data_IF_476728628485
#
_entry.id   IF_476728628485
#
_cell.length_a   1.000
_cell.length_b   1.000
_cell.length_c   1.000
_cell.angle_alpha   90.00
_cell.angle_beta   90.00
_cell.angle_gamma   90.00
#
_symmetry.space_group_name_H-M   'P 1'
#
loop_
_entity.id
_entity.type
_entity.pdbx_description
1 polymer ?
#
# COMPACT_ATOMS: atom_id res chain seq x y z
N UNK A 1 20.80 19.52 -5.68
CA UNK A 1 19.95 19.07 -4.88
C UNK A 1 19.91 18.04 -4.94
N UNK A 2 20.53 17.32 -3.26
CA UNK A 2 20.28 16.10 -3.18
C UNK A 2 19.08 15.57 -2.89
N UNK A 3 19.01 14.20 -3.96
CA UNK A 3 17.77 14.11 -3.67
C UNK A 3 17.78 13.34 -2.09
N UNK A 4 16.80 13.83 -1.25
CA UNK A 4 16.40 12.90 0.14
C UNK A 4 16.54 11.57 -0.10
N UNK A 5 16.87 10.11 0.94
CA UNK A 5 16.85 9.38 1.05
C UNK A 5 15.63 8.55 1.28
N UNK A 6 15.45 7.35 0.76
CA UNK A 6 14.17 6.43 1.16
C UNK A 6 13.40 6.62 2.35
N UNK A 7 14.38 6.39 3.41
CA UNK A 7 14.29 6.72 5.21
C UNK A 7 13.83 8.10 5.39
N UNK A 8 14.67 8.74 4.85
CA UNK A 8 14.69 10.14 5.21
C UNK A 8 13.13 10.63 5.23
N UNK A 9 12.57 10.15 3.63
CA UNK A 9 10.99 10.47 3.41
C UNK A 9 10.15 9.79 4.04
N UNK A 10 10.72 8.50 4.36
CA UNK A 10 9.51 8.00 5.53
C UNK A 10 9.34 8.11 7.00
N UNK A 11 10.51 8.69 7.34
CA UNK A 11 10.36 9.34 8.79
C UNK A 11 10.26 11.53 8.37
N UNK A 12 10.06 11.44 7.20
CA UNK A 12 9.46 13.06 7.15
C UNK A 12 8.03 13.31 7.68
N UNK A 13 7.57 13.40 8.96
CA UNK A 13 6.53 13.60 9.54
C UNK A 13 5.87 14.52 9.07
N UNK A 14 6.27 15.76 8.60
CA UNK A 14 5.85 16.96 8.02
C UNK A 14 4.42 17.09 6.98
N UNK A 15 4.59 15.71 6.07
CA UNK A 15 3.29 15.46 4.95
C UNK A 15 3.45 16.51 3.98
N UNK A 16 4.37 17.78 3.79
CA UNK A 16 4.36 19.15 3.58
C UNK A 16 4.53 18.59 1.51
N UNK A 17 5.12 17.59 1.38
CA UNK A 17 5.57 17.28 0.46
C UNK A 17 4.45 16.25 -0.62
N UNK A 18 4.10 16.18 -1.79
CA UNK A 18 3.61 14.41 -2.28
C UNK A 18 4.50 13.63 -2.20
N UNK A 19 4.75 13.12 -1.18
CA UNK A 19 6.20 12.03 -1.39
C UNK A 19 5.07 10.66 -1.43
N UNK A 20 4.22 10.54 -1.52
CA UNK A 20 3.34 9.15 -1.24
C UNK A 20 3.32 8.53 -2.76
N UNK A 21 3.42 8.95 -4.31
CA UNK A 21 3.76 8.43 -5.29
C UNK A 21 5.35 7.75 -5.54
N UNK A 22 6.22 8.15 -4.89
CA UNK A 22 7.67 7.67 -4.63
C UNK A 22 7.58 6.88 -3.19
N UNK A 23 7.18 6.61 -2.07
CA UNK A 23 7.12 5.60 -1.65
C UNK A 23 5.76 4.46 -1.73
N UNK A 24 5.10 4.87 -2.71
CA UNK A 24 3.92 3.56 -2.78
C UNK A 24 4.52 2.30 -2.80
N UNK A 25 5.63 2.34 -4.17
CA UNK A 25 6.28 0.42 -3.90
C UNK A 25 6.53 0.04 -3.12
N UNK A 26 7.32 0.94 -2.00
CA UNK A 26 7.38 0.05 -0.71
C UNK A 26 6.29 0.00 0.58
N UNK A 27 5.64 1.06 0.30
CA UNK A 27 4.03 0.37 0.75
C UNK A 27 3.36 -0.62 0.51
N UNK A 28 2.99 -0.97 -0.40
CA UNK A 28 3.33 -2.45 -1.32
C UNK A 28 3.91 -3.70 -0.90
N UNK A 29 5.00 -3.69 -0.88
CA UNK A 29 5.99 -4.85 -0.36
C UNK A 29 5.56 -5.07 1.13
N UNK A 30 5.69 -3.88 2.02
CA UNK A 30 5.01 -4.01 3.55
C UNK A 30 3.47 -4.61 3.36
N UNK A 31 3.12 -4.17 2.78
CA UNK A 31 1.54 -4.32 2.53
C UNK A 31 1.40 -6.19 2.42
N UNK A 32 2.23 -6.64 1.22
CA UNK A 32 2.15 -7.70 1.15
C UNK A 32 2.91 -8.59 2.22
N UNK A 33 3.76 -8.31 2.40
CA UNK A 33 4.57 -8.82 4.14
C UNK A 33 3.87 -8.90 5.24
N UNK A 34 2.41 -8.00 5.35
CA UNK A 34 1.67 -7.43 6.13
C UNK A 34 0.64 -9.09 5.57
N UNK A 35 0.30 -9.12 5.02
CA UNK A 35 -0.99 -9.86 4.24
C UNK A 35 -0.03 -11.41 4.64
N UNK A 36 1.39 -11.51 4.15
CA UNK A 36 1.81 -13.08 4.52
C UNK A 36 2.24 -13.45 5.49
N UNK A 37 2.08 -12.27 7.17
CA UNK A 37 2.13 -12.40 8.05
C UNK A 37 0.63 -13.02 8.66
N UNK A 38 -0.44 -11.95 7.92
CA UNK A 38 -1.34 -13.07 8.71
C UNK A 38 -2.17 -13.73 7.91
N UNK A 39 -1.41 -14.62 6.66
CA UNK A 39 -1.76 -15.56 6.39
C UNK A 39 -0.84 -16.83 7.06
N UNK A 40 -0.02 -16.61 7.32
CA UNK A 40 0.72 -17.55 8.35
C UNK A 40 0.03 -17.51 9.75
N UNK A 41 -0.56 -16.67 10.13
CA UNK A 41 -1.25 -17.01 11.54
C UNK A 41 -2.25 -17.37 11.38
N UNK A 42 -3.14 -17.31 10.48
CA UNK A 42 -4.10 -18.06 9.78
C UNK A 42 -3.84 -19.91 9.86
N UNK A 43 -2.52 -20.00 9.14
CA UNK A 43 -2.50 -21.33 9.23
C UNK A 43 -2.10 -22.17 10.51
N UNK A 44 -1.22 -20.90 11.27
CA UNK A 44 -0.55 -21.93 12.48
C UNK A 44 -2.12 -21.83 13.69
N UNK A 45 -3.03 -21.03 13.51
CA UNK A 45 -4.56 -21.17 14.20
C UNK A 45 -5.06 -21.98 14.04
N UNK A 46 -5.08 -22.51 12.63
CA UNK A 46 -5.66 -23.50 12.16
C UNK A 46 -4.97 -25.01 12.80
N UNK A 47 -3.53 -25.27 12.75
CA UNK A 47 -2.84 -26.20 13.34
C UNK A 47 -3.12 -26.22 14.69
N UNK A 48 -3.33 -25.16 15.14
CA UNK A 48 -3.13 -24.85 16.80
C UNK A 48 -4.69 -25.85 17.43
N UNK A 49 -5.27 -26.07 16.76
CA UNK A 49 -6.67 -26.52 17.17
C UNK A 49 -7.06 -28.22 17.26
N UNK A 50 -5.39 -28.53 17.07
CA UNK A 50 -5.69 -30.50 16.85
C UNK A 50 -6.61 -30.85 16.39
N UNK A 51 -7.46 -30.44 16.00
CA UNK A 51 -8.77 -30.75 14.96
C UNK A 51 -8.48 -31.41 12.91
N UNK A 52 -8.90 -32.54 12.73
CA UNK A 52 -8.38 -32.34 10.60
C UNK A 52 -9.68 -31.00 10.56
N UNK A 53 -10.63 -31.05 10.97
CA UNK A 53 -11.34 -29.47 10.38
C UNK A 53 -10.58 -28.40 10.44
N UNK A 54 -9.60 -28.42 11.61
CA UNK A 54 -9.37 -26.85 11.95
C UNK A 54 -7.80 -26.92 10.81
N UNK A 55 -7.15 -27.90 10.74
CA UNK A 55 -6.03 -27.81 9.81
C UNK A 55 -6.01 -27.95 8.38
N UNK A 56 -7.22 -28.90 7.87
CA UNK A 56 -8.23 -28.23 6.54
C UNK A 56 -8.73 -26.98 6.59
N UNK A 57 -9.48 -26.24 7.46
CA UNK A 57 -9.58 -24.80 7.64
C UNK A 57 -8.41 -23.91 6.90
N UNK A 58 -7.53 -23.76 8.28
CA UNK A 58 -6.05 -23.56 7.99
C UNK A 58 -5.19 -23.40 6.49
N UNK A 59 -5.50 -24.51 6.13
CA UNK A 59 -4.41 -25.15 4.60
C UNK A 59 -5.51 -24.15 3.68
N UNK A 60 -6.71 -24.01 3.78
CA UNK A 60 -7.26 -24.05 2.42
C UNK A 60 -7.22 -22.33 2.94
N UNK A 61 -7.80 -21.56 3.82
CA UNK A 61 -8.27 -20.66 4.15
C UNK A 61 -7.10 -19.11 4.56
N UNK A 62 -5.65 -20.00 4.26
CA UNK A 62 -3.97 -19.20 3.92
C UNK A 62 -4.23 -18.64 2.63
N UNK A 63 -4.09 -19.48 1.81
CA UNK A 63 -3.73 -18.93 0.44
C UNK A 63 -5.17 -17.93 -0.15
N UNK A 64 -6.28 -17.86 0.48
CA UNK A 64 -7.39 -16.80 0.32
C UNK A 64 -6.99 -15.58 0.97
N UNK A 65 -6.84 -16.15 2.07
CA UNK A 65 -6.49 -14.38 3.30
C UNK A 65 -5.23 -13.73 2.47
N UNK A 66 -4.68 -14.77 1.88
CA UNK A 66 -3.02 -13.66 1.39
C UNK A 66 -3.56 -13.23 0.02
N UNK A 67 -3.88 -14.12 -0.68
CA UNK A 67 -4.38 -13.53 -2.00
C UNK A 67 -5.49 -12.45 -2.19
N UNK A 68 -6.57 -12.59 -1.54
CA UNK A 68 -7.05 -11.13 -0.69
C UNK A 68 -6.61 -9.94 -0.15
N UNK A 69 -6.12 -10.36 0.94
CA UNK A 69 -5.16 -9.24 1.78
C UNK A 69 -4.29 -8.64 0.30
N UNK A 70 -3.72 -9.28 -0.38
CA UNK A 70 -2.64 -8.58 -1.36
C UNK A 70 -3.79 -7.72 -2.71
N UNK A 71 -4.40 -8.31 -2.97
CA UNK A 71 -5.66 -7.49 -3.74
C UNK A 71 -6.11 -6.08 -3.27
N UNK A 72 -6.90 -6.29 -1.93
CA UNK A 72 -7.02 -5.33 -1.08
C UNK A 72 -6.05 -4.22 -1.47
N UNK A 73 -4.90 -4.47 -0.68
CA UNK A 73 -3.66 -4.10 -0.99
C UNK A 73 -3.79 -3.09 -1.95
N UNK A 74 -3.58 -3.89 -3.18
CA UNK A 74 -3.29 -3.06 -4.48
C UNK A 74 -4.42 -2.62 -4.73
N UNK A 75 -5.47 -2.99 -4.78
CA UNK A 75 -6.79 -1.52 -5.08
C UNK A 75 -6.88 -0.33 -4.13
N UNK A 76 -6.44 -0.59 -2.92
CA UNK A 76 -5.91 1.33 -1.99
C UNK A 76 -4.99 1.64 -2.71
N UNK A 77 -3.80 0.80 -2.50
CA UNK A 77 -2.36 1.86 -3.29
C UNK A 77 -3.16 2.07 -4.90
N UNK A 78 -3.78 1.84 -5.71
CA UNK A 78 -4.22 2.06 -7.08
C UNK A 78 -4.88 3.19 -6.82
N UNK A 79 -5.54 3.20 -5.68
CA UNK A 79 -7.04 4.41 -5.83
C UNK A 79 -6.43 5.59 -4.91
N UNK A 80 -4.85 5.52 -3.77
CA UNK A 80 -3.89 6.85 -3.55
C UNK A 80 -3.21 7.12 -4.86
N UNK A 81 -2.94 5.97 -5.98
CA UNK A 81 -2.25 6.94 -7.21
C UNK A 81 -2.89 7.74 -7.73
N UNK A 82 -4.42 7.41 -7.73
CA UNK A 82 -5.53 8.28 -8.76
C UNK A 82 -5.71 9.64 -7.98
N UNK A 83 -5.81 9.60 -6.57
CA UNK A 83 -5.67 10.74 -5.71
C UNK A 83 -5.18 11.67 -6.14
N UNK A 84 -3.92 10.89 -5.93
CA UNK A 84 -2.16 11.93 -6.15
C UNK A 84 -2.18 12.64 -7.56
N UNK A 85 -2.86 11.61 -8.94
CA UNK A 85 -3.06 11.93 -10.34
C UNK A 85 -3.78 13.20 -10.36
N UNK A 86 -4.97 12.99 -9.85
CA UNK A 86 -5.91 14.35 -10.07
C UNK A 86 -5.70 15.26 -9.05
N UNK A 87 -4.99 15.27 -7.84
CA UNK A 87 -4.29 16.43 -7.26
C UNK A 87 -2.97 17.42 -8.28
N UNK A 88 -2.26 16.49 -8.78
CA UNK A 88 -1.51 17.34 -9.79
C UNK A 88 -1.76 17.78 -11.05
N UNK A 89 -2.52 17.15 -11.82
CA UNK A 89 -3.66 17.44 -12.61
C UNK A 89 -4.20 18.81 -12.67
N UNK A 90 -5.03 19.20 -11.14
CA UNK A 90 -5.45 20.14 -11.01
C UNK A 90 -4.36 21.34 -10.63
N UNK A 91 -3.35 20.91 -9.63
CA UNK A 91 -2.46 21.87 -9.82
C UNK A 91 -2.27 22.88 -11.14
N UNK A 92 -1.96 21.59 -12.32
CA UNK A 92 -1.65 22.37 -13.42
C UNK A 92 -2.47 22.86 -14.52
N UNK A 93 -3.39 22.48 -14.02
CA UNK A 93 -4.96 23.25 -14.86
C UNK A 93 -4.86 24.89 -14.15
N UNK A 94 -4.86 24.97 -13.26
CA UNK A 94 -4.68 26.45 -12.71
C UNK A 94 -3.58 27.20 -12.85
N UNK A 95 -2.27 26.58 -13.37
CA UNK A 95 -1.23 27.03 -13.73
C UNK A 95 -1.42 27.86 -14.94
N UNK A 96 -1.96 26.11 -16.09
CA UNK A 96 -2.05 27.02 -17.53
C UNK A 96 -3.37 28.00 -17.38
N UNK A 97 -4.13 29.11 -16.66
CA UNK A 97 -5.16 29.43 -16.70
C UNK A 97 -4.52 30.88 -16.35
N UNK A 98 -3.25 31.06 -16.06
CA UNK A 98 -3.00 32.58 -16.01
C UNK A 98 -2.29 33.23 -17.34
N UNK A 99 -2.44 34.29 -17.44
CA UNK A 99 -2.32 35.19 -18.64
C UNK A 99 -1.16 35.12 -18.62
N UNK A 100 -0.28 35.35 -19.94
CA UNK A 100 1.22 35.59 -19.92
C UNK A 100 1.19 36.63 -19.48
N UNK A 101 2.36 37.06 -18.45
CA UNK A 101 2.40 38.01 -17.07
C UNK A 101 3.47 38.71 -18.43
N UNK A 102 3.20 39.60 -18.98
CA UNK A 102 3.88 40.65 -19.90
C UNK A 102 5.09 41.56 -18.79
#
# INVERSE_FOLDING_TARGET
MQEKGFFELLFDFSFSEFVTTKIIKVLYVLAIIGAGIAALTTLFSGFATKSFSGVLYGLVMTPIVFLLGTLVARIWLETLIVLFRIAENTTKLVRGNEPPTS
#
